data_IF_315210552748
#
_entry.id   IF_315210552748
#
_cell.length_a   1.000
_cell.length_b   1.000
_cell.length_c   1.000
_cell.angle_alpha   90.00
_cell.angle_beta   90.00
_cell.angle_gamma   90.00
#
_symmetry.space_group_name_H-M   'P 1'
#
loop_
_entity.id
_entity.type
_entity.pdbx_description
1 polymer ?
#
# COMPACT_ATOMS: atom_id res chain seq x y z
N UNK A 1 32.75 32.83 7.73
CA UNK A 1 31.70 32.01 6.76
C UNK A 1 30.96 31.14 7.40
N UNK A 2 29.56 31.20 7.61
CA UNK A 2 29.29 30.20 8.12
C UNK A 2 28.47 28.95 7.01
N UNK A 3 28.65 27.46 6.89
CA UNK A 3 28.40 26.96 5.51
C UNK A 3 27.19 26.57 6.17
N UNK A 4 26.21 27.25 5.56
CA UNK A 4 24.47 26.86 5.35
C UNK A 4 24.56 24.90 5.12
N UNK A 5 24.17 24.35 5.84
CA UNK A 5 23.95 22.89 5.90
C UNK A 5 22.73 22.49 4.78
N UNK A 6 22.69 22.25 3.35
CA UNK A 6 21.69 21.96 2.83
C UNK A 6 21.10 21.10 3.09
N UNK A 7 20.13 21.58 3.12
CA UNK A 7 18.94 20.56 4.28
C UNK A 7 19.20 19.49 2.66
N UNK A 8 19.60 18.37 2.83
CA UNK A 8 19.51 17.57 2.21
C UNK A 8 17.85 16.34 2.45
N UNK A 9 17.18 16.59 1.23
CA UNK A 9 16.35 16.03 1.27
C UNK A 9 16.30 14.10 1.42
N UNK A 10 15.78 14.01 2.62
CA UNK A 10 16.73 12.33 2.95
C UNK A 10 15.73 11.10 2.30
N UNK A 11 14.34 11.87 2.31
CA UNK A 11 13.28 10.84 2.20
C UNK A 11 13.34 10.62 0.69
N UNK A 12 12.71 9.00 0.42
CA UNK A 12 12.81 8.40 -0.53
C UNK A 12 11.17 8.62 -1.24
N UNK A 13 10.26 8.50 -0.37
CA UNK A 13 8.79 8.79 -0.33
C UNK A 13 8.20 10.22 0.41
N UNK A 14 7.24 10.66 -0.44
CA UNK A 14 6.42 11.51 0.40
C UNK A 14 5.39 10.75 1.21
N UNK A 15 5.06 11.36 2.35
CA UNK A 15 4.25 11.49 3.62
C UNK A 15 3.05 11.95 3.63
N UNK A 16 2.14 11.02 3.68
CA UNK A 16 0.86 11.40 3.84
C UNK A 16 0.45 11.96 5.84
N UNK A 17 -0.15 12.17 5.88
CA UNK A 17 -0.74 12.71 7.09
C UNK A 17 -2.50 12.84 7.04
N UNK A 18 -3.17 11.42 7.78
CA UNK A 18 -3.69 11.57 7.72
C UNK A 18 -4.94 12.58 8.84
N UNK A 19 -5.99 12.90 8.20
CA UNK A 19 -7.06 13.45 8.98
C UNK A 19 -7.97 13.34 9.91
N UNK A 20 -8.46 13.12 11.00
CA UNK A 20 -9.46 13.20 12.14
C UNK A 20 -10.55 12.55 11.37
N UNK A 21 -10.95 12.46 9.93
CA UNK A 21 -12.07 11.86 9.22
C UNK A 21 -11.38 10.66 8.29
N UNK A 22 -10.43 10.81 7.76
CA UNK A 22 -9.42 9.95 7.02
C UNK A 22 -8.46 8.78 7.97
N UNK A 23 -8.55 9.18 9.34
CA UNK A 23 -7.83 7.80 10.19
C UNK A 23 -7.55 5.99 9.88
N UNK A 24 -7.08 5.96 9.45
CA UNK A 24 -6.88 4.41 9.25
C UNK A 24 -6.79 3.80 10.96
N UNK A 25 -7.74 2.55 10.87
CA UNK A 25 -7.73 1.40 12.39
C UNK A 25 -6.02 0.76 11.83
N UNK A 26 -4.93 0.79 12.88
CA UNK A 26 -3.80 0.71 12.12
C UNK A 26 -3.78 -0.31 14.24
N UNK A 27 -3.58 -1.72 13.37
CA UNK A 27 -3.15 -2.46 15.08
C UNK A 27 -1.69 -3.13 14.13
N UNK A 28 -0.46 -3.12 15.82
CA UNK A 28 0.78 -4.05 15.36
C UNK A 28 0.50 -5.39 16.44
N UNK A 29 0.81 -6.37 15.57
CA UNK A 29 0.93 -7.86 16.20
C UNK A 29 2.27 -8.54 16.13
N UNK A 30 2.87 -8.64 17.31
CA UNK A 30 3.47 -8.95 17.67
C UNK A 30 3.50 -10.83 17.74
N UNK A 31 5.00 -11.09 17.95
CA UNK A 31 5.62 -12.28 17.52
C UNK A 31 4.89 -13.36 18.73
N UNK A 32 4.52 -12.74 20.22
CA UNK A 32 3.62 -13.74 21.07
C UNK A 32 2.03 -13.26 21.03
N UNK A 33 2.23 -13.18 19.75
CA UNK A 33 0.49 -12.74 19.33
C UNK A 33 -0.44 -11.61 19.98
N UNK A 34 0.70 -10.65 20.76
CA UNK A 34 0.38 -9.62 21.50
C UNK A 34 -0.35 -8.58 20.68
N UNK A 35 -1.81 -7.96 20.44
CA UNK A 35 -1.96 -6.65 19.75
C UNK A 35 -2.12 -5.51 20.29
N UNK A 36 -1.79 -4.49 19.45
CA UNK A 36 -1.49 -3.26 20.13
C UNK A 36 -2.58 -2.35 19.14
N UNK A 37 -3.53 -1.06 19.23
CA UNK A 37 -3.85 -0.48 18.42
C UNK A 37 -2.95 0.73 18.38
N UNK A 38 -3.11 1.57 17.34
CA UNK A 38 -1.53 2.57 17.31
C UNK A 38 -2.44 3.42 16.29
N UNK A 39 -2.27 4.83 16.75
CA UNK A 39 -3.31 5.93 16.18
C UNK A 39 -1.38 5.99 14.99
N UNK A 40 -2.07 6.26 13.69
CA UNK A 40 -0.96 6.81 12.48
C UNK A 40 -1.03 8.43 12.53
N UNK A 41 0.40 8.70 12.70
CA UNK A 41 0.47 9.98 12.34
C UNK A 41 1.01 10.81 10.90
N UNK A 42 2.11 9.72 10.61
CA UNK A 42 1.61 9.74 9.18
C UNK A 42 2.14 8.65 8.52
N UNK A 43 1.91 8.38 7.29
CA UNK A 43 2.36 6.77 6.33
C UNK A 43 2.84 7.08 4.80
N UNK A 44 3.55 6.50 4.79
CA UNK A 44 4.69 6.35 2.99
C UNK A 44 4.42 5.21 2.51
N UNK A 45 4.60 4.69 1.48
CA UNK A 45 5.25 3.11 0.95
C UNK A 45 5.92 2.95 2.10
N UNK A 46 7.59 3.73 2.10
CA UNK A 46 8.07 2.73 3.20
C UNK A 46 8.15 2.42 4.29
N UNK A 47 6.78 2.98 5.16
CA UNK A 47 6.69 2.71 7.02
C UNK A 47 5.64 4.66 7.19
N UNK A 48 5.34 4.00 8.40
CA UNK A 48 4.38 5.26 8.64
C UNK A 48 5.23 5.49 10.19
N UNK A 49 4.84 6.67 11.27
CA UNK A 49 5.00 6.87 12.32
C UNK A 49 3.34 6.69 12.63
N UNK A 50 3.57 6.12 13.95
CA UNK A 50 2.00 5.91 14.50
C UNK A 50 2.53 6.60 15.96
N UNK A 51 1.57 6.36 16.81
CA UNK A 51 1.26 6.92 18.62
C UNK A 51 0.36 6.07 19.23
N UNK A 52 1.14 5.27 20.00
CA UNK A 52 0.17 4.91 21.10
C UNK A 52 0.58 5.17 22.70
N UNK A 53 -0.13 5.23 23.69
CA UNK A 53 -0.41 5.24 25.07
C UNK A 53 0.13 3.52 25.58
N UNK A 54 -0.04 2.72 25.07
CA UNK A 54 0.85 1.32 25.06
C UNK A 54 2.45 1.30 25.33
N UNK A 55 3.14 2.07 25.47
CA UNK A 55 4.89 1.99 26.22
C UNK A 55 5.23 0.60 26.36
N UNK A 56 4.64 0.30 27.37
CA UNK A 56 4.84 -0.83 28.23
C UNK A 56 5.66 -2.07 27.25
N UNK A 57 4.82 -2.33 26.47
CA UNK A 57 4.75 -3.29 25.22
C UNK A 57 6.49 -3.53 24.11
N UNK A 58 6.50 -2.13 24.18
CA UNK A 58 7.67 -1.99 23.45
C UNK A 58 9.00 -1.81 23.81
N UNK A 59 9.04 -1.87 25.09
CA UNK A 59 9.98 -1.65 26.08
C UNK A 59 10.46 -3.15 26.85
N UNK A 60 9.37 -4.12 27.20
CA UNK A 60 9.72 -5.15 28.05
C UNK A 60 10.75 -6.26 26.63
N UNK A 61 10.46 -6.43 25.47
CA UNK A 61 11.16 -7.40 25.01
C UNK A 61 11.94 -6.87 23.28
N UNK A 62 12.66 -7.54 23.11
CA UNK A 62 13.88 -7.64 22.03
C UNK A 62 12.52 -7.40 20.22
N UNK A 63 11.43 -7.07 20.59
CA UNK A 63 10.27 -6.42 19.47
C UNK A 63 10.77 -5.13 18.74
N UNK A 64 12.12 -5.54 17.83
CA UNK A 64 11.85 -4.30 16.88
C UNK A 64 11.59 -4.80 15.91
N UNK A 65 10.80 -6.30 16.20
CA UNK A 65 9.77 -6.72 14.89
C UNK A 65 8.98 -6.60 15.32
N UNK A 66 7.89 -6.62 14.36
CA UNK A 66 6.46 -6.63 14.09
C UNK A 66 5.86 -7.34 13.13
N UNK A 67 5.27 -8.47 13.54
CA UNK A 67 5.21 -9.89 12.67
C UNK A 67 3.91 -9.62 11.86
N UNK A 68 2.96 -8.90 12.07
CA UNK A 68 1.86 -8.30 11.50
C UNK A 68 1.47 -7.21 11.44
N UNK A 69 1.18 -5.74 10.88
CA UNK A 69 0.96 -4.79 10.49
C UNK A 69 -0.59 -4.86 10.03
N UNK A 70 -1.38 -4.83 10.45
CA UNK A 70 -3.11 -4.71 9.77
C UNK A 70 -3.51 -3.21 9.73
N UNK A 71 -3.73 -2.62 8.98
CA UNK A 71 -4.10 -1.46 8.29
C UNK A 71 -5.08 -1.86 7.41
N UNK A 72 -6.23 -1.05 8.09
CA UNK A 72 -7.78 -0.89 7.77
C UNK A 72 -8.12 0.39 7.34
N UNK A 73 -8.13 0.97 6.30
CA UNK A 73 -8.55 2.28 6.42
C UNK A 73 -10.06 2.71 5.88
N UNK A 74 -10.39 3.64 6.26
CA UNK A 74 -12.06 3.89 6.50
C UNK A 74 -12.63 3.39 5.41
N UNK A 75 -12.27 3.73 4.33
CA UNK A 75 -13.33 3.74 2.93
C UNK A 75 -12.44 2.59 1.92
N UNK A 76 -11.33 1.81 2.24
CA UNK A 76 -10.77 0.90 1.39
C UNK A 76 -10.38 -0.13 1.88
N UNK A 77 -10.09 -1.59 0.95
CA UNK A 77 -9.56 -2.76 1.41
C UNK A 77 -8.76 -2.94 2.86
N UNK A 78 -8.76 -3.79 3.47
CA UNK A 78 -7.94 -3.73 4.49
C UNK A 78 -6.65 -4.52 4.03
N UNK A 79 -5.17 -4.22 4.37
CA UNK A 79 -4.08 -4.56 3.86
C UNK A 79 -3.21 -4.62 5.29
N UNK A 80 -2.33 -5.78 5.33
CA UNK A 80 -1.57 -6.31 6.09
C UNK A 80 -0.26 -6.24 5.37
N UNK A 81 0.61 -5.97 6.16
CA UNK A 81 2.19 -6.00 5.77
C UNK A 81 3.39 -6.19 7.15
N UNK A 82 4.46 -6.62 7.32
CA UNK A 82 5.41 -6.84 8.28
C UNK A 82 6.02 -5.30 8.50
N UNK A 83 6.34 -4.92 9.69
CA UNK A 83 7.48 -3.91 9.76
C UNK A 83 8.69 -4.20 11.10
N UNK A 84 9.54 -3.11 10.75
CA UNK A 84 10.61 -3.02 11.34
C UNK A 84 10.20 -2.07 12.23
N UNK A 85 10.49 -1.82 13.78
CA UNK A 85 10.14 -0.40 14.39
C UNK A 85 11.73 -0.14 14.59
N UNK A 86 12.16 1.36 14.15
CA UNK A 86 13.06 1.94 13.85
C UNK A 86 13.37 2.69 14.78
N UNK A 87 12.80 3.53 15.38
CA UNK A 87 12.82 4.33 16.91
C UNK A 87 11.36 4.71 17.16
N UNK A 88 11.98 4.65 18.78
CA UNK A 88 11.18 4.95 19.87
C UNK A 88 11.04 6.56 20.33
N UNK A 89 9.66 7.34 20.90
CA UNK A 89 10.38 8.82 21.03
C UNK A 89 9.08 8.46 22.07
N UNK A 90 9.50 8.04 23.47
CA UNK A 90 8.36 8.59 24.30
C UNK A 90 8.29 10.06 25.14
N UNK A 91 7.16 10.17 25.61
CA UNK A 91 6.57 11.47 25.38
C UNK A 91 5.81 11.72 27.53
N UNK A 92 6.81 11.89 28.20
CA UNK A 92 6.22 11.09 29.65
C UNK A 92 5.35 12.19 29.67
N UNK A 93 5.00 13.36 30.05
CA UNK A 93 3.79 14.30 29.91
C UNK A 93 2.61 13.76 29.36
N UNK A 94 2.30 13.42 28.02
CA UNK A 94 1.28 12.86 27.86
C UNK A 94 0.90 11.76 27.45
N UNK A 95 2.14 10.61 28.66
CA UNK A 95 1.79 9.33 28.21
C UNK A 95 2.14 8.62 26.85
N UNK A 96 2.72 9.07 25.79
CA UNK A 96 2.25 8.68 24.25
C UNK A 96 3.50 8.55 24.08
N UNK A 97 3.96 7.12 23.43
CA UNK A 97 4.81 6.65 22.93
C UNK A 97 4.97 6.97 21.29
N UNK A 98 5.73 7.78 20.43
CA UNK A 98 5.93 7.54 18.75
C UNK A 98 6.72 6.59 18.36
N UNK A 99 6.26 5.95 17.85
CA UNK A 99 6.85 4.84 17.14
C UNK A 99 7.04 5.00 15.33
N UNK A 100 8.09 4.88 15.20
CA UNK A 100 8.59 4.92 13.71
C UNK A 100 8.68 3.76 13.22
N UNK A 101 7.62 3.27 12.01
CA UNK A 101 7.83 1.54 11.86
C UNK A 101 8.30 1.99 10.23
N UNK A 102 9.08 0.82 9.84
CA UNK A 102 9.53 0.78 8.08
C UNK A 102 8.85 -0.79 8.08
N UNK A 103 7.73 -0.63 6.58
CA UNK A 103 7.01 -1.54 6.47
C UNK A 103 8.07 -2.61 5.77
N UNK A 104 7.93 -3.97 6.02
CA UNK A 104 9.01 -5.43 5.26
C UNK A 104 8.18 -6.32 4.41
N UNK A 105 8.19 -6.41 3.67
CA UNK A 105 7.75 -7.99 2.74
C UNK A 105 6.89 -8.73 3.89
N UNK A 106 6.03 -9.35 3.90
CA UNK A 106 6.10 -10.55 4.81
C UNK A 106 6.38 -12.01 3.92
N UNK A 107 7.08 -12.25 4.23
CA UNK A 107 7.99 -13.76 3.94
C UNK A 107 6.59 -15.10 4.06
N UNK A 108 6.77 -15.92 3.03
CA UNK A 108 5.62 -17.24 2.82
C UNK A 108 5.40 -17.82 4.85
N UNK A 109 7.21 -18.09 4.96
CA UNK A 109 7.66 -18.19 6.47
C UNK A 109 6.71 -18.01 7.66
N UNK A 110 6.20 -16.56 7.33
CA UNK A 110 5.03 -16.04 8.77
C UNK A 110 3.52 -16.07 8.43
N UNK A 111 3.65 -17.24 7.43
CA UNK A 111 2.49 -17.56 7.55
C UNK A 111 2.55 -19.45 8.07
N UNK A 112 3.10 -20.07 8.66
CA UNK A 112 2.79 -21.33 9.14
C UNK A 112 1.11 -21.84 9.44
N UNK A 113 0.65 -21.50 8.83
CA UNK A 113 -1.14 -22.31 9.39
C UNK A 113 -1.55 -22.32 8.10
N UNK A 114 -1.86 -23.33 6.99
CA UNK A 114 -2.98 -24.07 6.53
C UNK A 114 -2.85 -22.84 5.26
N UNK A 115 -2.57 -22.82 3.96
CA UNK A 115 -2.61 -23.53 2.71
C UNK A 115 -1.17 -23.35 2.03
N UNK A 116 -0.88 -24.73 1.16
CA UNK A 116 0.04 -25.05 0.73
C UNK A 116 0.26 -24.42 -0.76
N UNK A 117 1.39 -23.56 -0.83
CA UNK A 117 2.50 -23.90 -2.00
C UNK A 117 3.19 -22.66 -2.53
N UNK A 118 4.56 -23.38 -2.37
CA UNK A 118 6.01 -23.05 -2.75
C UNK A 118 6.67 -21.42 -3.34
N UNK A 119 7.33 -21.04 -2.32
CA UNK A 119 8.24 -20.06 -3.59
C UNK A 119 8.70 -20.93 -4.45
N UNK A 120 9.36 -19.87 -5.59
CA UNK A 120 10.34 -19.93 -6.24
C UNK A 120 11.17 -18.94 -6.96
N UNK A 121 12.42 -18.97 -7.45
CA UNK A 121 13.04 -17.94 -8.02
C UNK A 121 12.59 -17.69 -9.32
N UNK A 122 12.75 -16.05 -10.03
CA UNK A 122 13.42 -16.06 -11.16
C UNK A 122 13.80 -16.97 -12.32
N UNK A 123 13.20 -17.31 -13.55
CA UNK A 123 14.55 -17.05 -14.50
C UNK A 123 14.18 -15.73 -15.65
N UNK A 124 15.06 -15.04 -16.18
CA UNK A 124 14.69 -14.07 -17.24
C UNK A 124 14.69 -14.87 -18.41
N UNK A 125 13.52 -15.05 -18.83
CA UNK A 125 13.90 -14.54 -20.53
C UNK A 125 12.03 -14.05 -21.30
N UNK A 126 12.10 -13.77 -22.26
CA UNK A 126 11.46 -13.35 -23.66
C UNK A 126 9.75 -13.31 -23.63
N UNK A 127 9.79 -12.19 -24.21
CA UNK A 127 8.19 -11.83 -24.87
C UNK A 127 6.92 -11.79 -24.20
N UNK A 128 6.71 -10.90 -23.57
CA UNK A 128 5.75 -10.07 -23.08
C UNK A 128 4.68 -9.88 -24.36
N UNK A 129 3.53 -10.42 -24.69
CA UNK A 129 2.72 -9.77 -25.58
C UNK A 129 2.66 -8.19 -25.29
N UNK A 130 3.04 -6.79 -25.82
CA UNK A 130 3.17 -5.72 -25.70
C UNK A 130 1.70 -5.22 -25.85
N UNK A 131 1.36 -5.17 -24.85
CA UNK A 131 -0.46 -4.25 -25.24
C UNK A 131 0.56 -2.93 -25.63
N UNK A 132 -0.42 -1.90 -26.46
CA UNK A 132 0.20 -0.93 -26.93
C UNK A 132 0.58 0.16 -25.87
N UNK A 133 1.53 0.00 -24.77
CA UNK A 133 1.43 0.73 -23.62
C UNK A 133 0.54 2.14 -23.33
N UNK A 134 0.46 2.83 -24.93
CA UNK A 134 0.22 4.38 -25.03
C UNK A 134 -1.54 4.01 -25.09
N UNK A 135 -1.89 3.13 -25.77
CA UNK A 135 -3.62 2.84 -25.44
C UNK A 135 -4.08 2.95 -23.82
N UNK A 136 -3.55 2.18 -23.09
CA UNK A 136 -3.89 2.22 -21.60
C UNK A 136 -3.69 3.22 -20.79
N UNK A 137 -2.55 3.94 -21.10
CA UNK A 137 -2.29 5.21 -20.44
C UNK A 137 -3.77 6.74 -20.74
N UNK A 138 -4.62 6.75 -22.20
CA UNK A 138 -5.58 7.03 -22.33
C UNK A 138 -6.54 6.82 -21.70
N UNK A 139 -6.75 5.51 -21.49
CA UNK A 139 -7.78 4.87 -21.22
C UNK A 139 -7.87 5.42 -19.45
N UNK A 140 -6.46 5.23 -18.95
CA UNK A 140 -6.87 5.00 -17.23
C UNK A 140 -7.18 6.88 -17.09
N UNK A 141 -6.31 7.73 -18.05
CA UNK A 141 -6.50 8.96 -18.17
C UNK A 141 -8.57 9.24 -18.00
N UNK A 142 -8.76 8.69 -19.07
CA UNK A 142 -10.00 8.70 -19.15
C UNK A 142 -11.11 8.28 -18.27
N UNK A 143 -10.82 7.68 -17.66
CA UNK A 143 -11.51 6.44 -16.28
C UNK A 143 -11.16 7.98 -14.98
N UNK A 144 -10.18 8.19 -15.10
CA UNK A 144 -10.20 9.43 -14.03
C UNK A 144 -10.86 10.75 -14.61
N UNK A 145 -11.23 10.83 -15.19
CA UNK A 145 -11.72 12.18 -16.15
C UNK A 145 -13.56 12.13 -16.16
N UNK A 146 -13.56 10.65 -16.15
CA UNK A 146 -14.83 10.12 -16.22
C UNK A 146 -15.82 9.75 -14.39
N UNK A 147 -14.31 9.68 -13.63
CA UNK A 147 -14.66 9.70 -12.40
C UNK A 147 -15.66 10.68 -11.42
N UNK A 148 -16.06 9.91 -10.53
CA UNK A 148 -16.82 11.23 -9.64
C UNK A 148 -16.14 12.36 -9.23
N UNK A 149 -16.25 13.37 -9.05
CA UNK A 149 -15.15 14.40 -7.70
C UNK A 149 -15.99 14.67 -6.15
N UNK A 150 -15.55 13.24 -5.52
CA UNK A 150 -16.10 13.15 -4.45
C UNK A 150 -14.96 13.96 -3.13
N UNK A 151 -14.20 14.61 -3.81
CA UNK A 151 -13.34 15.43 -2.97
C UNK A 151 -14.13 17.22 -2.77
N UNK A 152 -14.88 17.26 -3.28
CA UNK A 152 -15.93 18.75 -3.09
C UNK A 152 -16.63 18.41 -2.10
N UNK A 153 -17.15 17.57 -1.35
CA UNK A 153 -18.00 17.50 -0.08
C UNK A 153 -17.47 16.28 0.60
N UNK A 154 -16.46 16.64 1.14
CA UNK A 154 -15.56 14.89 1.99
C UNK A 154 -16.34 14.50 2.57
N UNK A 155 -17.36 15.24 3.32
CA UNK A 155 -18.28 14.62 4.86
C UNK A 155 -19.13 14.60 4.73
N UNK A 156 -20.24 14.43 3.04
CA UNK A 156 -21.12 13.87 2.57
C UNK A 156 -21.23 12.48 2.70
N UNK A 157 -22.15 11.97 3.22
CA UNK A 157 -22.28 10.52 2.75
C UNK A 157 -22.44 10.25 1.45
N UNK A 158 -23.05 10.58 0.64
CA UNK A 158 -22.90 10.90 -0.85
C UNK A 158 -21.73 10.34 -1.34
N UNK A 159 -20.89 11.95 -0.92
CA UNK A 159 -19.44 12.08 -0.97
C UNK A 159 -18.32 10.23 -0.85
N UNK A 160 -18.66 9.69 0.37
CA UNK A 160 -18.35 8.41 0.68
C UNK A 160 -19.15 7.56 -0.11
N UNK A 161 -19.75 7.36 -0.44
CA UNK A 161 -20.21 6.18 -1.30
C UNK A 161 -20.26 6.47 -2.54
N UNK A 162 -19.80 7.76 -3.16
CA UNK A 162 -19.06 8.31 -4.33
C UNK A 162 -17.47 7.79 -4.29
N UNK A 163 -17.30 8.07 -3.85
CA UNK A 163 -15.37 7.49 -3.24
C UNK A 163 -15.15 6.33 -3.42
N UNK A 164 -15.65 4.96 -2.33
CA UNK A 164 -15.98 3.72 -2.85
C UNK A 164 -16.32 3.49 -4.27
N UNK A 165 -17.18 3.69 -5.00
CA UNK A 165 -17.79 3.49 -6.43
C UNK A 165 -16.12 3.80 -7.22
N UNK A 166 -15.82 4.37 -6.91
CA UNK A 166 -14.32 5.12 -7.61
C UNK A 166 -13.36 4.51 -7.71
N UNK A 167 -12.83 4.22 -6.01
CA UNK A 167 -12.08 3.07 -5.87
C UNK A 167 -12.23 1.20 -6.33
N UNK A 168 -13.85 1.50 -6.31
CA UNK A 168 -14.08 -0.17 -6.68
C UNK A 168 -14.10 -0.21 -8.62
N UNK A 169 -14.13 0.98 -9.05
CA UNK A 169 -13.60 1.17 -10.63
C UNK A 169 -11.97 1.14 -9.95
N UNK A 170 -11.33 0.71 -10.91
CA UNK A 170 -9.65 0.35 -9.99
C UNK A 170 -9.18 -0.58 -9.67
N UNK A 171 -9.83 -1.45 -9.00
CA UNK A 171 -9.58 -2.73 -8.55
C UNK A 171 -9.00 -3.37 -8.85
N UNK A 172 -9.39 -3.78 -10.43
CA UNK A 172 -9.01 -4.05 -11.42
C UNK A 172 -7.22 -3.99 -11.45
N UNK A 173 -6.68 -2.74 -11.25
CA UNK A 173 -5.50 -2.59 -10.69
C UNK A 173 -5.12 -2.82 -9.56
N UNK A 174 -5.74 -1.84 -8.82
CA UNK A 174 -4.81 -2.11 -7.31
C UNK A 174 -5.01 -3.48 -6.51
N UNK A 175 -5.72 -4.30 -7.10
CA UNK A 175 -5.63 -5.71 -5.92
C UNK A 175 -4.53 -6.58 -6.92
N UNK A 176 -3.56 -6.09 -7.57
CA UNK A 176 -2.83 -6.93 -8.50
C UNK A 176 -1.44 -6.04 -7.88
N UNK A 177 -1.57 -4.90 -7.21
CA UNK A 177 0.09 -4.25 -6.40
C UNK A 177 0.22 -5.06 -4.86
N UNK A 178 1.39 -5.15 -4.73
CA UNK A 178 2.09 -4.87 -3.71
C UNK A 178 1.20 -4.15 -2.78
N UNK A 179 1.22 -4.61 -1.43
CA UNK A 179 0.48 -3.84 -0.11
C UNK A 179 1.01 -2.36 0.27
N UNK A 180 2.43 -2.42 0.10
CA UNK A 180 3.14 -1.23 -0.03
C UNK A 180 3.00 0.11 -1.11
N UNK A 181 1.99 -0.38 -1.94
CA UNK A 181 2.09 -0.20 -3.44
C UNK A 181 0.62 0.17 -3.98
N UNK A 182 -0.23 -0.44 -3.20
CA UNK A 182 -1.81 0.07 -2.87
C UNK A 182 -2.41 1.22 -2.27
N UNK A 183 -1.50 1.39 -1.72
CA UNK A 183 -1.83 2.48 -0.75
C UNK A 183 -1.70 3.77 -1.66
N UNK A 184 -0.45 3.77 -2.41
CA UNK A 184 0.65 4.88 -2.76
C UNK A 184 -0.87 4.85 -4.22
N UNK A 185 -1.23 4.11 -4.77
CA UNK A 185 -1.95 3.80 -5.59
C UNK A 185 -3.29 4.71 -5.25
N UNK A 186 -3.76 4.70 -4.20
CA UNK A 186 -4.95 5.22 -4.06
C UNK A 186 -4.82 6.71 -3.55
N UNK A 187 -3.92 6.89 -2.67
CA UNK A 187 -3.91 8.77 -2.91
C UNK A 187 -3.18 9.46 -4.14
N UNK A 188 -2.46 8.67 -4.68
CA UNK A 188 -1.87 9.05 -6.71
C UNK A 188 -3.46 9.31 -7.16
N UNK A 189 -4.19 8.19 -6.99
CA UNK A 189 -5.64 8.29 -7.48
C UNK A 189 -6.54 10.02 -6.58
N UNK A 190 -6.84 9.73 -5.45
CA UNK A 190 -7.00 11.31 -4.66
C UNK A 190 -6.04 12.54 -5.38
N UNK A 191 -5.35 12.09 -5.46
CA UNK A 191 -4.50 13.94 -6.02
C UNK A 191 -4.62 13.76 -6.93
N UNK A 192 -5.15 13.08 -8.28
CA UNK A 192 -5.41 12.83 -9.46
C UNK A 192 -6.73 13.62 -9.79
N UNK A 193 -7.73 12.83 -8.67
CA UNK A 193 -8.93 13.81 -8.91
C UNK A 193 -9.14 15.10 -8.48
N UNK A 194 -8.07 15.56 -7.30
CA UNK A 194 -7.65 16.91 -6.91
C UNK A 194 -7.45 17.90 -8.10
N UNK A 195 -6.58 17.45 -8.71
CA UNK A 195 -6.22 18.14 -10.27
C UNK A 195 -6.73 18.29 -11.24
N UNK A 196 -7.74 17.71 -11.46
CA UNK A 196 -8.60 17.44 -12.63
C UNK A 196 -9.12 18.92 -13.22
N UNK A 197 -9.01 19.51 -14.41
CA UNK A 197 -8.69 18.31 -15.25
C UNK A 197 -7.00 18.42 -15.78
N UNK A 198 -6.13 19.14 -14.95
CA UNK A 198 -4.96 19.81 -15.25
C UNK A 198 -3.87 18.72 -14.16
N UNK A 199 -3.29 17.49 -14.58
CA UNK A 199 -2.59 17.10 -13.80
C UNK A 199 -1.30 17.02 -13.96
N UNK A 200 -0.11 17.51 -13.00
CA UNK A 200 0.75 17.61 -12.89
C UNK A 200 1.54 16.59 -13.39
N UNK A 201 2.70 16.87 -14.50
CA UNK A 201 3.44 15.95 -14.83
C UNK A 201 3.86 15.17 -13.88
N UNK A 202 4.81 15.16 -13.01
CA UNK A 202 5.33 14.06 -12.42
C UNK A 202 4.17 13.26 -11.65
N UNK A 203 3.04 14.06 -10.88
CA UNK A 203 1.79 12.91 -10.73
C UNK A 203 1.25 12.30 -11.56
N UNK A 204 0.95 12.33 -12.78
CA UNK A 204 0.49 11.65 -13.85
C UNK A 204 1.71 10.45 -14.37
N UNK A 205 2.84 10.98 -14.11
CA UNK A 205 4.33 9.73 -14.14
C UNK A 205 3.86 9.07 -13.09
N UNK A 206 4.18 9.48 -11.73
CA UNK A 206 3.99 8.40 -10.80
C UNK A 206 2.58 7.97 -10.89
N UNK A 207 1.54 7.92 -11.37
CA UNK A 207 -0.10 7.29 -11.41
C UNK A 207 0.49 6.21 -12.12
N UNK A 208 0.60 7.11 -13.47
CA UNK A 208 0.39 6.02 -14.88
C UNK A 208 2.21 4.45 -14.29
N UNK A 209 3.12 5.19 -13.62
CA UNK A 209 3.84 4.23 -13.02
C UNK A 209 3.36 2.97 -12.51
N UNK A 210 2.87 3.32 -11.28
CA UNK A 210 1.83 2.44 -10.53
C UNK A 210 0.54 1.67 -11.08
N UNK A 211 -0.02 2.14 -11.94
CA UNK A 211 -1.30 1.80 -12.85
C UNK A 211 -0.58 0.52 -13.49
N UNK A 212 0.58 0.61 -14.25
CA UNK A 212 1.42 -0.21 -15.17
C UNK A 212 2.00 -1.53 -14.20
N UNK A 213 1.86 -1.03 -13.56
CA UNK A 213 2.67 -2.14 -12.14
C UNK A 213 1.45 -3.56 -11.76
N UNK A 214 0.81 -2.59 -11.14
CA UNK A 214 -0.83 -3.52 -11.10
C UNK A 214 -0.86 -4.16 -12.41
N UNK A 215 -1.10 -3.20 -13.77
CA UNK A 215 -1.58 -4.44 -15.07
C UNK A 215 -0.43 -5.47 -15.45
N UNK A 216 0.62 -5.04 -14.72
CA UNK A 216 1.33 -6.53 -15.41
C UNK A 216 1.28 -7.59 -14.13
N UNK A 217 1.27 -7.55 -13.22
CA UNK A 217 1.27 -7.96 -12.14
C UNK A 217 -0.26 -9.05 -12.92
N UNK A 218 -1.42 -8.02 -12.69
CA UNK A 218 -2.76 -8.49 -13.28
C UNK A 218 -2.36 -9.67 -14.34
N UNK A 219 -1.15 -9.51 -15.58
CA UNK A 219 -1.08 -10.12 -17.13
C UNK A 219 -0.79 -11.49 -16.48
N UNK A 220 0.52 -11.32 -15.25
CA UNK A 220 1.68 -12.20 -15.35
C UNK A 220 0.97 -13.62 -14.77
N UNK A 221 -0.46 -13.18 -13.26
CA UNK A 221 -0.85 -14.13 -12.94
C UNK A 221 -1.78 -15.08 -13.94
N UNK A 222 -2.63 -14.32 -14.65
CA UNK A 222 -3.60 -14.54 -15.60
C UNK A 222 -2.48 -15.92 -16.50
N UNK A 223 -1.10 -15.30 -16.78
CA UNK A 223 -0.46 -16.00 -17.64
C UNK A 223 -0.01 -17.53 -16.95
N UNK A 224 0.25 -17.52 -15.25
CA UNK A 224 0.30 -18.70 -14.60
C UNK A 224 -0.88 -19.54 -14.39
N UNK A 225 -1.95 -19.15 -14.80
CA UNK A 225 -3.49 -19.93 -14.67
C UNK A 225 -3.66 -20.76 -15.69
N UNK A 226 -3.01 -20.28 -16.81
CA UNK A 226 -3.24 -20.85 -17.85
C UNK A 226 -2.37 -22.13 -18.67
N UNK A 227 -1.26 -21.79 -17.70
CA UNK A 227 0.06 -22.58 -17.99
C UNK A 227 0.01 -24.12 -16.93
N UNK A 228 -1.01 -23.83 -16.19
CA UNK A 228 -1.41 -24.87 -14.84
C UNK A 228 -2.58 -25.89 -15.45
N UNK A 229 -3.35 -25.44 -16.93
CA UNK A 229 -4.12 -26.01 -17.30
C UNK A 229 -3.78 -27.00 -18.71
N UNK A 230 -2.21 -27.09 -18.68
CA UNK A 230 -2.12 -28.40 -19.71
C UNK A 230 -1.92 -29.68 -18.32
N UNK A 231 -3.40 -30.34 -18.77
CA UNK A 231 -3.37 -31.76 -18.17
C UNK A 231 -2.22 -32.45 -18.60
N UNK A 232 -1.37 -33.39 -18.21
CA UNK A 232 -0.47 -34.85 -18.52
C UNK A 232 -1.69 -35.62 -19.32
N UNK A 233 -0.70 -35.66 -19.90
CA UNK A 233 -1.26 -37.46 -20.79
C UNK A 233 -1.36 -38.32 -19.85
N UNK A 234 -3.06 -38.63 -19.86
CA UNK A 234 -3.13 -39.97 -19.42
C UNK A 234 -2.98 -41.02 -19.97
N UNK A 235 -1.95 -41.95 -19.90
CA UNK A 235 -1.15 -43.46 -20.23
C UNK A 235 -2.41 -43.74 -20.27
N UNK A 236 -2.46 -44.48 -21.71
CA UNK A 236 -3.77 -45.61 -22.04
C UNK A 236 -3.02 -47.28 -21.31
N UNK A 237 -4.10 -47.75 -20.47
CA UNK A 237 -4.23 -49.04 -20.18
C UNK A 237 -3.66 -49.96 -21.09
#
# INVERSE_FOLDING_TARGET
MKRRSKNIERRKHPRFFPDKNNQPQVSFIFEDDAEISVEVVNISRGGMLASTQQMEHFLEIDRQKIKLIKIVPPNRPPFRCAGKLLRLHPIREDKTCYCAVEFTKLTDEDFSESTSATAESTPQNKTAVDLPLEQSEVELLQRIDSAANYLEQPHSEKATQLRQQVYESFSDIADHLPVEDKWLFFELLDEMISHRPLYPVELKADFLKISRQGIKARQALGARQRLGLIKKPTKPD
#
